data_IF_986371578273
#
_entry.id   IF_986371578273
#
_cell.length_a   1.000
_cell.length_b   1.000
_cell.length_c   1.000
_cell.angle_alpha   90.00
_cell.angle_beta   90.00
_cell.angle_gamma   90.00
#
_symmetry.space_group_name_H-M   'P 1'
#
loop_
_entity.id
_entity.type
_entity.pdbx_description
1 polymer ?
#
# COMPACT_ATOMS: atom_id res chain seq x y z
N UNK A 1 -20.10 -47.12 50.50
CA UNK A 1 -18.91 -46.81 50.56
C UNK A 1 -17.70 -47.11 50.17
N UNK A 2 -16.83 -46.61 49.59
CA UNK A 2 -15.78 -46.70 49.27
C UNK A 2 -15.53 -47.58 47.70
N UNK A 3 -14.67 -47.35 46.84
CA UNK A 3 -13.72 -46.08 45.85
C UNK A 3 -13.01 -46.97 45.40
N UNK A 4 -12.62 -46.05 44.07
CA UNK A 4 -11.31 -46.17 43.20
C UNK A 4 -12.18 -46.48 41.69
N UNK A 5 -11.48 -45.60 40.38
CA UNK A 5 -10.80 -44.30 40.70
C UNK A 5 -10.63 -44.58 39.32
N UNK A 6 -10.49 -44.15 38.00
CA UNK A 6 -9.97 -43.65 36.25
C UNK A 6 -8.97 -42.93 36.79
N UNK A 7 -7.60 -43.63 36.31
CA UNK A 7 -6.66 -42.77 35.98
C UNK A 7 -7.08 -42.69 34.71
N UNK A 8 -6.24 -40.83 34.25
CA UNK A 8 -6.29 -40.49 32.83
C UNK A 8 -4.52 -40.23 32.70
N UNK A 9 -4.59 -41.15 31.89
CA UNK A 9 -2.85 -41.07 31.53
C UNK A 9 -2.97 -39.61 30.51
N UNK A 10 -1.36 -39.13 31.05
CA UNK A 10 -1.57 -37.55 30.83
C UNK A 10 -0.09 -37.77 30.18
N UNK A 11 0.74 -37.37 29.41
CA UNK A 11 1.82 -37.04 28.64
C UNK A 11 2.41 -37.31 27.14
N UNK A 12 1.75 -36.12 25.93
CA UNK A 12 2.63 -35.89 24.64
C UNK A 12 3.19 -34.86 25.43
N UNK A 13 4.91 -34.92 24.97
CA UNK A 13 6.41 -33.63 25.16
C UNK A 13 5.85 -32.41 24.08
N UNK A 14 5.42 -31.50 24.53
CA UNK A 14 5.41 -30.62 24.34
C UNK A 14 6.68 -30.17 23.38
N UNK A 15 7.56 -30.39 22.26
CA UNK A 15 8.84 -30.11 21.43
C UNK A 15 8.53 -28.20 21.85
N UNK A 16 9.39 -27.50 22.43
CA UNK A 16 9.11 -26.05 22.52
C UNK A 16 10.49 -25.85 21.44
N UNK A 17 10.72 -25.81 20.25
CA UNK A 17 11.55 -25.09 19.11
C UNK A 17 11.59 -23.81 19.80
N UNK A 18 12.88 -23.77 20.57
CA UNK A 18 13.65 -22.71 20.76
C UNK A 18 14.41 -22.39 19.46
N UNK A 19 13.86 -21.23 18.88
CA UNK A 19 14.31 -20.36 17.73
C UNK A 19 15.13 -20.00 18.18
N UNK A 20 16.64 -19.87 18.62
CA UNK A 20 17.81 -19.39 18.96
C UNK A 20 17.76 -18.30 17.24
N UNK A 21 17.43 -16.51 17.34
CA UNK A 21 17.48 -16.03 16.44
C UNK A 21 19.23 -15.35 16.50
N UNK A 22 19.85 -16.15 16.19
CA UNK A 22 21.50 -15.39 15.72
C UNK A 22 21.32 -14.27 14.94
N UNK A 23 21.16 -12.97 15.79
CA UNK A 23 21.31 -11.74 15.33
C UNK A 23 22.83 -11.27 15.34
N UNK A 24 22.97 -11.96 14.09
CA UNK A 24 24.22 -10.91 13.30
C UNK A 24 24.42 -9.62 13.61
N UNK A 25 24.43 -8.31 13.96
CA UNK A 25 24.43 -7.15 13.48
C UNK A 25 25.20 -6.48 12.24
N UNK A 26 24.74 -6.96 11.43
CA UNK A 26 24.92 -6.53 10.17
C UNK A 26 24.28 -5.22 10.37
N UNK A 27 25.25 -3.77 9.75
CA UNK A 27 24.80 -2.62 9.89
C UNK A 27 23.63 -2.34 8.70
N UNK A 28 22.31 -2.42 9.00
CA UNK A 28 21.34 -2.34 8.23
C UNK A 28 21.72 -0.92 7.67
N UNK A 29 21.19 -1.03 6.12
CA UNK A 29 21.26 0.49 5.62
C UNK A 29 19.98 1.46 6.45
N UNK A 30 20.32 2.85 6.79
CA UNK A 30 18.82 3.70 6.99
C UNK A 30 17.65 2.88 6.16
N UNK A 31 16.60 3.58 6.66
CA UNK A 31 15.21 3.42 6.20
C UNK A 31 15.34 4.44 4.70
N UNK A 32 16.03 5.26 4.75
CA UNK A 32 16.05 6.17 3.46
C UNK A 32 16.73 5.35 2.31
N UNK A 33 18.07 4.81 2.78
CA UNK A 33 18.64 3.92 1.79
C UNK A 33 18.09 3.33 1.13
N UNK A 34 17.51 2.45 2.15
CA UNK A 34 16.44 1.56 1.49
C UNK A 34 15.69 1.89 1.02
N UNK A 35 14.98 2.96 1.07
CA UNK A 35 13.51 3.55 -0.06
C UNK A 35 14.41 4.11 -1.60
N UNK A 36 15.57 4.69 -1.16
CA UNK A 36 16.66 5.20 -2.59
C UNK A 36 16.82 3.98 -3.33
N UNK A 37 17.15 2.65 -2.68
CA UNK A 37 17.43 1.84 -3.40
C UNK A 37 16.19 1.03 -4.27
N UNK A 38 15.21 1.54 -4.26
CA UNK A 38 13.75 1.28 -4.14
C UNK A 38 13.70 2.06 -5.64
N UNK A 39 14.32 3.05 -6.28
CA UNK A 39 13.72 4.13 -6.92
C UNK A 39 14.37 3.41 -8.27
N UNK A 40 14.19 3.19 -9.17
CA UNK A 40 14.12 2.79 -10.46
C UNK A 40 14.43 3.66 -11.58
N UNK A 41 15.64 3.28 -12.42
CA UNK A 41 15.94 3.91 -13.74
C UNK A 41 15.00 3.35 -15.19
N UNK A 42 14.60 2.24 -14.91
CA UNK A 42 14.20 1.79 -15.71
C UNK A 42 12.74 0.68 -16.04
N UNK A 43 11.78 0.54 -16.61
CA UNK A 43 10.43 0.40 -16.28
C UNK A 43 10.61 -1.61 -15.59
N UNK A 44 12.38 -2.22 -16.59
CA UNK A 44 12.32 -3.49 -15.97
C UNK A 44 13.22 -3.79 -14.64
N UNK A 45 13.75 -2.38 -14.03
CA UNK A 45 14.37 -2.32 -12.89
C UNK A 45 13.31 -2.33 -11.89
N UNK A 46 12.31 -1.73 -12.12
CA UNK A 46 11.03 -1.39 -11.22
C UNK A 46 9.94 -2.60 -11.32
N UNK A 47 10.35 -3.81 -12.48
CA UNK A 47 9.46 -5.20 -11.99
C UNK A 47 10.35 -5.87 -11.67
N UNK A 48 11.79 -5.89 -11.47
CA UNK A 48 12.36 -6.40 -10.68
C UNK A 48 12.32 -6.41 -9.03
N UNK A 49 12.28 -4.77 -8.46
CA UNK A 49 11.68 -4.61 -7.46
C UNK A 49 10.34 -5.24 -6.74
N UNK A 50 9.65 -4.71 -7.86
CA UNK A 50 8.32 -5.35 -7.11
C UNK A 50 7.63 -6.81 -6.84
N UNK A 51 8.85 -7.39 -7.74
CA UNK A 51 8.50 -8.90 -7.47
C UNK A 51 9.44 -9.65 -6.00
N UNK A 52 10.66 -8.89 -5.83
CA UNK A 52 11.71 -9.11 -5.17
C UNK A 52 11.39 -8.41 -3.83
N UNK A 53 10.70 -7.22 -3.75
CA UNK A 53 10.23 -6.21 -2.54
C UNK A 53 8.88 -5.98 -2.34
N UNK A 54 8.27 -6.08 -3.57
CA UNK A 54 6.84 -5.47 -3.80
C UNK A 54 6.26 -4.51 -3.65
N UNK A 55 7.35 -3.39 -3.92
CA UNK A 55 7.07 -2.06 -4.38
C UNK A 55 8.45 -1.63 -4.95
N UNK A 56 7.97 -0.50 -5.69
CA UNK A 56 8.96 0.58 -7.02
C UNK A 56 8.85 1.85 -6.92
N UNK A 57 9.78 2.64 -6.91
CA UNK A 57 9.28 4.29 -7.51
C UNK A 57 10.06 4.40 -8.59
N UNK A 58 8.97 4.79 -9.57
CA UNK A 58 9.13 4.48 -11.24
C UNK A 58 9.06 6.05 -11.80
N UNK A 59 10.11 6.23 -11.81
CA UNK A 59 9.86 8.26 -12.67
C UNK A 59 9.03 8.35 -13.71
N UNK A 60 8.67 9.32 -14.20
CA UNK A 60 8.42 10.43 -15.78
C UNK A 60 7.06 9.61 -15.98
N UNK A 61 5.86 10.14 -14.73
CA UNK A 61 4.56 9.34 -14.60
C UNK A 61 3.94 11.23 -14.56
N UNK A 62 3.86 12.15 -15.77
CA UNK A 62 3.54 13.15 -15.94
C UNK A 62 1.96 13.30 -15.39
N UNK A 63 2.08 13.97 -14.28
CA UNK A 63 0.44 13.70 -13.42
C UNK A 63 0.50 15.84 -13.39
N UNK A 64 0.90 16.23 -13.50
CA UNK A 64 0.70 17.85 -13.70
C UNK A 64 -0.41 18.31 -14.49
N UNK A 65 -0.67 18.13 -14.82
CA UNK A 65 -2.18 18.27 -15.57
C UNK A 65 -3.29 17.93 -15.05
N UNK A 66 -3.22 17.12 -14.46
CA UNK A 66 -4.45 16.18 -13.18
C UNK A 66 -5.06 17.46 -11.87
N UNK A 67 -3.41 18.18 -11.84
CA UNK A 67 -4.07 18.68 -10.27
C UNK A 67 -4.86 19.78 -10.30
N UNK A 68 -5.24 20.50 -11.48
CA UNK A 68 -6.22 21.58 -11.21
C UNK A 68 -7.51 21.03 -11.57
N UNK A 69 -7.40 20.16 -12.46
CA UNK A 69 -8.91 19.78 -12.79
C UNK A 69 -9.53 18.44 -11.80
N UNK A 70 -8.41 17.81 -10.61
CA UNK A 70 -9.20 16.99 -9.14
C UNK A 70 -9.50 18.34 -8.19
N UNK A 71 -9.09 19.32 -8.21
CA UNK A 71 -9.00 20.42 -7.51
C UNK A 71 -10.67 21.13 -7.46
N UNK A 72 -10.90 20.84 -8.97
CA UNK A 72 -12.19 22.02 -9.52
C UNK A 72 -12.78 20.30 -9.04
N UNK A 73 -12.87 19.43 -9.28
CA UNK A 73 -13.85 18.04 -9.27
C UNK A 73 -13.89 17.82 -7.07
N UNK A 74 -12.88 18.28 -6.68
CA UNK A 74 -12.64 18.05 -5.37
C UNK A 74 -14.14 18.91 -4.43
N UNK A 75 -14.35 20.19 -5.30
CA UNK A 75 -15.44 20.96 -4.83
C UNK A 75 -16.86 21.05 -4.87
N UNK A 76 -17.29 19.51 -6.35
CA UNK A 76 -18.09 19.50 -6.61
C UNK A 76 -18.89 17.88 -6.05
N UNK A 77 -17.76 17.16 -6.02
CA UNK A 77 -17.64 15.52 -5.59
C UNK A 77 -18.11 15.33 -3.74
N UNK A 78 -19.22 14.57 -3.63
CA UNK A 78 -19.11 13.47 -2.51
C UNK A 78 -17.42 13.36 -1.85
N UNK A 79 -16.77 13.68 -0.41
CA UNK A 79 -16.03 13.00 -0.48
C UNK A 79 -16.91 11.52 0.73
N UNK A 80 -15.46 10.72 0.87
CA UNK A 80 -15.68 9.62 1.68
C UNK A 80 -14.58 10.00 3.13
N UNK A 81 -14.69 10.31 3.92
CA UNK A 81 -13.90 10.05 4.90
C UNK A 81 -13.13 8.71 5.56
N UNK A 82 -12.35 8.37 5.16
CA UNK A 82 -11.90 7.13 5.54
C UNK A 82 -11.05 6.39 6.88
N UNK A 83 -10.25 7.63 7.17
CA UNK A 83 -9.70 8.23 8.57
C UNK A 83 -9.62 9.62 9.05
N UNK A 84 -9.44 10.14 10.03
CA UNK A 84 -9.64 11.48 10.33
C UNK A 84 -8.64 12.05 9.44
N UNK A 85 -9.22 13.45 8.98
CA UNK A 85 -8.54 14.56 8.17
C UNK A 85 -8.15 13.96 6.81
N UNK A 86 -8.56 12.21 6.41
CA UNK A 86 -8.21 12.17 5.07
C UNK A 86 -9.44 11.36 4.42
N UNK A 87 -9.53 12.05 2.81
CA UNK A 87 -10.64 12.12 2.31
C UNK A 87 -10.40 11.25 1.07
N UNK A 88 -11.53 10.57 0.44
CA UNK A 88 -11.58 9.84 -0.46
C UNK A 88 -12.37 9.70 -1.59
N UNK A 89 -12.10 10.31 -2.63
CA UNK A 89 -13.15 10.29 -4.13
C UNK A 89 -12.80 9.54 -5.41
N UNK A 90 -14.05 8.90 -5.37
CA UNK A 90 -14.13 7.56 -6.20
C UNK A 90 -14.04 8.77 -7.45
N UNK A 91 -13.23 8.27 -8.74
CA UNK A 91 -13.45 8.95 -9.89
C UNK A 91 -13.90 7.58 -10.90
N UNK A 92 -14.17 6.30 -10.43
CA UNK A 92 -14.19 5.53 -11.69
C UNK A 92 -15.72 5.67 -11.86
N UNK A 93 -16.96 5.79 -10.64
CA UNK A 93 -18.16 5.82 -11.04
C UNK A 93 -18.90 7.17 -11.35
N UNK A 94 -18.37 8.50 -11.13
CA UNK A 94 -18.50 9.67 -11.81
C UNK A 94 -19.10 9.96 -13.27
N UNK A 95 -20.90 9.56 -13.04
CA UNK A 95 -21.56 10.51 -14.24
C UNK A 95 -21.61 11.31 -14.44
N UNK A 96 -20.99 12.41 -14.21
CA UNK A 96 -20.84 13.44 -15.10
C UNK A 96 -20.17 13.90 -15.87
N UNK A 97 -21.17 14.26 -17.00
CA UNK A 97 -20.88 14.48 -18.74
C UNK A 97 -19.45 15.17 -18.89
N UNK A 98 -19.34 16.28 -17.66
CA UNK A 98 -18.12 17.22 -18.00
C UNK A 98 -16.72 16.29 -17.41
N UNK A 99 -16.73 15.05 -17.64
CA UNK A 99 -15.54 14.06 -16.75
C UNK A 99 -15.05 13.96 -18.35
N UNK A 100 -15.17 13.92 -19.24
CA UNK A 100 -14.73 14.14 -20.83
C UNK A 100 -12.66 14.41 -20.61
N UNK A 101 -12.78 15.27 -20.14
CA UNK A 101 -11.42 15.67 -19.61
C UNK A 101 -10.40 14.87 -18.71
N UNK A 102 -10.71 14.67 -17.81
CA UNK A 102 -10.36 14.00 -16.83
C UNK A 102 -10.45 12.49 -16.99
N UNK A 103 -11.51 12.29 -17.87
CA UNK A 103 -11.21 10.84 -18.19
C UNK A 103 -9.82 10.19 -18.92
N UNK A 104 -9.90 11.36 -20.39
CA UNK A 104 -9.00 11.65 -21.57
C UNK A 104 -7.93 11.73 -20.53
N UNK A 105 -7.26 12.17 -19.61
CA UNK A 105 -5.99 12.79 -18.89
C UNK A 105 -5.80 10.89 -18.65
N UNK A 106 -6.97 11.00 -17.36
CA UNK A 106 -6.16 9.20 -16.90
C UNK A 106 -6.27 8.31 -18.01
N UNK A 107 -6.70 8.29 -19.08
CA UNK A 107 -6.74 7.38 -19.98
C UNK A 107 -5.40 7.79 -20.53
N UNK A 108 -4.90 8.75 -20.98
CA UNK A 108 -3.46 9.00 -21.29
C UNK A 108 -2.38 8.73 -20.49
N UNK A 109 -2.52 8.72 -19.03
CA UNK A 109 -1.94 8.13 -17.94
C UNK A 109 -2.06 6.27 -18.04
N UNK A 110 -2.86 6.14 -18.37
CA UNK A 110 -2.86 4.96 -17.86
C UNK A 110 -2.73 3.64 -18.88
N UNK A 111 -1.95 3.92 -20.31
CA UNK A 111 -1.52 3.10 -21.04
C UNK A 111 -0.07 2.30 -20.40
N UNK A 112 0.85 3.23 -20.24
CA UNK A 112 2.59 3.02 -20.04
C UNK A 112 1.70 1.95 -18.60
N UNK A 113 0.91 2.68 -17.36
CA UNK A 113 0.80 1.77 -16.10
C UNK A 113 0.35 0.64 -16.55
N UNK A 114 -0.50 0.54 -17.13
CA UNK A 114 -1.24 -0.93 -17.81
C UNK A 114 0.02 -1.95 -18.18
N UNK A 115 0.77 -1.27 -19.17
CA UNK A 115 1.65 -2.38 -19.59
C UNK A 115 2.99 -2.65 -18.90
N UNK A 116 2.84 -2.08 -17.35
CA UNK A 116 4.00 -2.32 -16.69
C UNK A 116 3.25 -3.33 -15.29
N UNK A 117 1.19 -3.19 -15.51
CA UNK A 117 0.80 -4.12 -14.92
C UNK A 117 0.45 -5.60 -15.48
N UNK A 118 0.32 -5.57 -16.80
CA UNK A 118 0.75 -6.44 -17.35
C UNK A 118 1.47 -7.36 -17.30
N UNK A 119 2.62 -6.74 -17.38
CA UNK A 119 3.93 -7.56 -17.85
C UNK A 119 4.16 -7.85 -15.81
N UNK A 120 3.89 -7.45 -14.67
CA UNK A 120 4.04 -7.81 -13.90
C UNK A 120 2.67 -9.31 -13.14
N UNK A 121 1.53 -8.90 -13.84
CA UNK A 121 0.58 -9.94 -13.74
C UNK A 121 1.27 -10.93 -15.02
N UNK A 122 1.81 -10.99 -15.76
CA UNK A 122 2.11 -11.87 -16.62
C UNK A 122 0.95 -12.66 -17.69
N UNK A 123 -0.32 -11.31 -17.12
CA UNK A 123 -1.35 -11.54 -18.66
C UNK A 123 -1.91 -10.32 -18.88
N UNK A 124 -2.61 -10.37 -20.47
CA UNK A 124 -3.76 -9.14 -20.70
C UNK A 124 -4.83 -8.67 -19.93
N UNK A 125 -5.35 -9.58 -18.98
CA UNK A 125 -6.73 -9.50 -18.32
C UNK A 125 -6.59 -8.31 -17.26
N UNK A 126 -5.53 -7.67 -17.14
CA UNK A 126 -5.63 -6.50 -15.93
C UNK A 126 -6.31 -5.43 -16.38
N UNK A 127 -7.76 -5.28 -15.08
CA UNK A 127 -8.08 -3.94 -15.26
C UNK A 127 -8.25 -3.03 -14.34
N UNK A 128 -8.40 -1.73 -15.11
CA UNK A 128 -8.36 -0.89 -13.59
C UNK A 128 -9.57 -0.56 -13.60
N UNK A 129 -9.27 -1.04 -11.95
CA UNK A 129 -10.47 -1.47 -11.28
C UNK A 129 -10.91 -0.30 -9.95
N UNK A 130 -9.79 0.09 -10.00
CA UNK A 130 -10.36 2.05 -8.97
C UNK A 130 -9.63 2.91 -10.04
N UNK A 131 -10.02 4.19 -9.51
CA UNK A 131 -9.72 5.67 -10.02
C UNK A 131 -9.49 6.67 -8.60
N UNK A 132 -9.00 6.98 -7.92
CA UNK A 132 -9.08 7.82 -6.72
C UNK A 132 -8.39 8.70 -6.71
N UNK A 133 -9.00 9.94 -6.21
CA UNK A 133 -8.70 11.00 -5.61
C UNK A 133 -8.48 10.93 -3.97
N UNK A 134 -6.84 11.03 -3.60
CA UNK A 134 -6.50 10.96 -2.01
C UNK A 134 -6.71 12.43 -1.68
N UNK A 135 -7.06 13.09 -0.46
CA UNK A 135 -6.63 14.45 0.05
C UNK A 135 -6.43 14.36 1.19
N UNK A 136 -5.52 13.89 1.83
CA UNK A 136 -5.27 14.18 3.14
C UNK A 136 -4.45 15.55 3.90
N UNK A 137 -5.66 15.78 4.87
CA UNK A 137 -5.80 17.27 5.21
C UNK A 137 -4.40 17.35 6.24
N UNK A 138 -4.19 18.77 6.66
CA UNK A 138 -3.05 19.31 7.84
C UNK A 138 -4.30 18.24 9.24
N UNK A 139 -2.87 17.52 9.70
CA UNK A 139 -3.63 16.94 10.98
C UNK A 139 -4.12 15.26 10.75
N UNK A 140 -4.41 15.16 9.26
CA UNK A 140 -4.22 13.98 9.35
C UNK A 140 -4.14 12.52 10.31
N UNK A 141 -4.73 11.71 10.06
CA UNK A 141 -4.11 10.20 11.26
C UNK A 141 -3.43 9.55 10.54
N UNK A 142 -2.81 8.55 10.82
CA UNK A 142 -2.14 7.12 10.02
C UNK A 142 -3.04 6.46 10.02
N UNK A 143 -3.54 5.84 8.70
CA UNK A 143 -3.91 4.89 8.41
C UNK A 143 -3.70 3.39 9.11
N UNK A 144 -4.75 2.60 9.47
CA UNK A 144 -4.12 1.20 9.89
C UNK A 144 -3.78 0.83 8.89
N UNK A 145 -2.45 -0.36 8.48
CA UNK A 145 -2.19 -1.46 7.96
C UNK A 145 -2.90 -1.92 6.76
N UNK A 146 -3.19 -2.31 5.87
CA UNK A 146 -4.16 -3.11 5.22
C UNK A 146 -3.10 -3.20 3.94
N UNK A 147 -3.79 -4.65 3.30
CA UNK A 147 -3.75 -4.41 1.54
C UNK A 147 -5.14 -4.00 0.70
N UNK A 148 -4.63 -3.44 -0.32
CA UNK A 148 -5.54 -3.15 -1.12
C UNK A 148 -6.70 -4.66 -1.92
N UNK A 149 -5.92 -5.49 -2.01
CA UNK A 149 -6.22 -7.31 -2.26
C UNK A 149 -5.86 -8.37 -1.88
N UNK A 150 -6.31 -9.66 -1.89
CA UNK A 150 -5.91 -10.76 -1.89
C UNK A 150 -5.10 -11.04 -3.32
N UNK A 151 -6.00 -10.80 -4.38
CA UNK A 151 -4.99 -11.32 -5.53
C UNK A 151 -4.04 -10.20 -6.33
N UNK A 152 -3.39 -10.79 -7.08
CA UNK A 152 -1.95 -10.10 -7.54
C UNK A 152 -2.70 -8.96 -8.47
N UNK A 153 -2.24 -7.92 -8.12
CA UNK A 153 -2.61 -6.48 -9.21
C UNK A 153 -1.62 -5.51 -8.77
N UNK A 154 -1.22 -4.60 -9.30
CA UNK A 154 -0.77 -3.46 -9.10
C UNK A 154 -1.13 -2.08 -8.75
N UNK A 155 -1.03 -1.34 -7.72
CA UNK A 155 -1.40 0.09 -7.36
C UNK A 155 -0.62 1.16 -7.52
N UNK A 156 -0.91 1.67 -8.30
CA UNK A 156 0.09 2.92 -8.07
C UNK A 156 -0.35 4.50 -7.64
N UNK A 157 0.73 5.19 -6.91
CA UNK A 157 -0.18 6.14 -6.33
C UNK A 157 0.93 7.27 -6.82
N UNK A 158 0.34 8.13 -7.88
CA UNK A 158 0.94 9.40 -8.23
C UNK A 158 0.64 10.50 -7.34
N UNK A 159 1.85 11.14 -6.89
CA UNK A 159 1.62 12.34 -6.36
C UNK A 159 1.17 13.44 -6.99
N UNK A 160 0.33 14.55 -6.91
CA UNK A 160 -0.27 15.71 -7.46
C UNK A 160 0.85 16.98 -6.72
N UNK A 161 1.96 16.80 -5.62
CA UNK A 161 2.52 17.55 -4.88
C UNK A 161 4.09 16.47 -4.59
N UNK A 162 5.45 16.93 -4.56
CA UNK A 162 6.24 16.10 -3.29
C UNK A 162 5.81 16.27 -2.78
N UNK A 163 5.88 15.13 -1.34
CA UNK A 163 5.42 14.13 -0.71
C UNK A 163 6.62 14.39 0.16
N UNK A 164 6.53 15.00 1.40
CA UNK A 164 7.76 15.30 2.23
C UNK A 164 7.91 14.31 3.31
N UNK A 165 8.31 14.33 4.29
CA UNK A 165 8.55 13.48 5.22
C UNK A 165 7.37 13.61 6.30
N UNK A 166 7.17 15.03 6.33
CA UNK A 166 5.96 15.97 7.92
C UNK A 166 4.87 15.62 6.87
N UNK A 167 4.46 15.02 5.58
CA UNK A 167 3.46 15.47 5.18
C UNK A 167 2.52 13.83 5.06
N UNK A 168 3.00 12.78 5.57
CA UNK A 168 2.49 11.20 6.48
C UNK A 168 3.00 10.59 4.90
N UNK A 169 4.39 10.51 4.45
CA UNK A 169 4.35 9.81 3.55
C UNK A 169 3.91 8.19 3.55
N UNK A 170 3.28 7.48 2.08
CA UNK A 170 2.77 6.10 2.11
C UNK A 170 4.15 5.48 2.73
N UNK A 171 3.52 4.17 4.12
CA UNK A 171 4.78 3.09 4.81
C UNK A 171 4.31 1.70 3.67
N UNK A 172 5.77 0.77 3.91
CA UNK A 172 5.33 -0.19 3.58
C UNK A 172 5.80 -1.08 4.28
N UNK A 173 5.48 -2.63 4.21
CA UNK A 173 6.70 -3.55 4.64
C UNK A 173 6.39 -4.64 3.45
N UNK A 174 8.39 -4.13 3.15
CA UNK A 174 8.59 -4.93 2.18
C UNK A 174 8.44 -6.28 2.04
N UNK A 175 8.38 -7.19 1.02
CA UNK A 175 8.21 -8.88 1.09
C UNK A 175 6.85 -9.03 1.64
N UNK A 176 6.11 -8.20 1.82
CA UNK A 176 4.98 -9.00 2.48
C UNK A 176 3.84 -9.21 1.61
N UNK A 177 4.00 -9.27 0.62
CA UNK A 177 2.99 -9.82 -0.75
C UNK A 177 3.07 -10.99 -1.05
N UNK A 178 4.57 -11.83 -0.42
CA UNK A 178 5.01 -12.85 -0.66
C UNK A 178 4.66 -13.95 0.28
N UNK A 179 4.87 -13.29 1.47
CA UNK A 179 4.65 -14.39 3.21
C UNK A 179 4.51 -13.14 3.96
N UNK A 180 3.26 -13.85 4.44
CA UNK A 180 2.72 -12.65 5.48
C UNK A 180 3.37 -13.78 7.27
N UNK A 181 4.02 -14.74 6.83
CA UNK A 181 4.75 -15.19 7.91
C UNK A 181 6.48 -14.31 8.19
N UNK A 182 6.41 -13.69 6.73
CA UNK A 182 7.62 -12.54 7.21
C UNK A 182 7.27 -11.48 7.66
N UNK A 183 6.50 -11.56 8.34
CA UNK A 183 5.83 -10.33 8.97
C UNK A 183 6.92 -9.92 10.30
N UNK A 184 7.39 -10.60 11.08
CA UNK A 184 7.60 -10.46 12.75
C UNK A 184 9.33 -9.80 12.53
N UNK A 185 10.17 -10.34 11.26
CA UNK A 185 11.30 -10.05 10.74
C UNK A 185 11.39 -8.23 9.97
N UNK A 186 10.74 -8.19 9.13
CA UNK A 186 10.67 -6.91 8.26
C UNK A 186 10.61 -5.42 8.92
N UNK A 187 10.96 -4.43 8.83
CA UNK A 187 11.00 -3.18 9.66
C UNK A 187 9.91 -2.41 8.32
N UNK A 188 9.07 -1.64 9.09
CA UNK A 188 8.32 -0.67 8.04
C UNK A 188 9.17 0.51 7.50
N UNK A 189 9.02 0.56 6.19
CA UNK A 189 9.74 1.70 5.47
C UNK A 189 8.56 3.05 5.30
N UNK A 190 8.78 4.05 5.76
CA UNK A 190 8.47 5.40 5.46
C UNK A 190 9.16 5.12 3.33
N UNK A 191 8.14 5.10 2.36
CA UNK A 191 8.40 5.53 1.23
C UNK A 191 8.90 6.90 1.05
N UNK A 192 9.93 7.41 1.30
CA UNK A 192 10.89 8.71 1.67
C UNK A 192 10.09 9.51 0.75
N UNK A 193 10.85 11.04 0.31
CA UNK A 193 10.16 11.95 -0.59
C UNK A 193 9.82 11.98 -2.01
N UNK A 194 8.32 11.62 -2.27
CA UNK A 194 8.15 11.49 -3.65
C UNK A 194 7.70 12.57 -4.27
N UNK A 195 8.67 12.64 -5.24
CA UNK A 195 8.55 13.89 -5.99
C UNK A 195 7.17 14.00 -7.15
N UNK A 196 6.77 14.67 -7.49
CA UNK A 196 5.33 14.83 -8.76
C UNK A 196 6.38 14.98 -9.84
N UNK A 197 5.90 13.52 -10.67
CA UNK A 197 6.34 12.84 -11.74
C UNK A 197 6.51 11.33 -11.56
N UNK A 198 6.93 11.24 -10.40
CA UNK A 198 7.25 9.88 -10.09
C UNK A 198 6.02 9.04 -9.29
N UNK A 199 5.81 7.44 -9.99
CA UNK A 199 4.88 7.18 -9.18
C UNK A 199 5.33 6.19 -7.67
N UNK A 200 5.35 6.01 -6.92
CA UNK A 200 5.06 4.91 -6.10
C UNK A 200 4.40 3.60 -6.59
N UNK A 201 5.01 2.71 -6.55
CA UNK A 201 3.88 1.42 -7.22
C UNK A 201 4.22 0.22 -6.53
N UNK A 202 2.72 -0.42 -6.27
CA UNK A 202 3.24 -2.21 -4.80
C UNK A 202 2.26 -2.46 -5.57
N UNK A 203 2.72 -4.31 -5.22
CA UNK A 203 1.66 -5.39 -5.54
C UNK A 203 0.44 -4.63 -4.31
N UNK A 204 -0.84 -5.34 -5.16
CA UNK A 204 -2.24 -4.97 -4.46
C UNK A 204 -2.09 -6.11 -3.08
N UNK A 205 -1.47 -6.94 -2.63
CA UNK A 205 -1.24 -7.63 -1.69
C UNK A 205 -0.20 -7.03 -0.30
N UNK A 206 0.49 -6.07 -0.83
CA UNK A 206 1.70 -5.62 -0.03
C UNK A 206 1.08 -4.60 0.99
N UNK A 207 1.33 -4.84 2.37
CA UNK A 207 0.84 -4.40 3.56
C UNK A 207 1.39 -2.95 3.35
N UNK A 208 0.54 -1.79 3.78
CA UNK A 208 1.11 -0.67 3.29
C UNK A 208 0.15 0.21 4.56
N UNK A 209 0.61 1.57 5.10
CA UNK A 209 -0.79 2.47 5.17
C UNK A 209 -0.34 3.72 5.14
N UNK A 210 -1.14 5.04 4.48
CA UNK A 210 -0.28 6.54 4.62
C UNK A 210 -0.18 6.92 5.91
N UNK A 211 0.95 7.23 6.17
CA UNK A 211 1.39 8.01 7.06
C UNK A 211 0.84 9.28 7.69
N UNK A 212 1.05 10.03 9.06
CA UNK A 212 0.28 10.38 9.44
C UNK A 212 0.78 12.51 8.86
N UNK A 213 -0.60 12.88 8.16
CA UNK A 213 -0.01 14.26 7.91
C UNK A 213 0.28 15.48 8.76
N UNK A 214 1.41 15.30 9.38
CA UNK A 214 1.92 16.30 10.57
C UNK A 214 2.36 17.56 9.75
N UNK A 215 2.09 18.09 8.72
CA UNK A 215 2.77 19.22 8.48
C UNK A 215 1.14 19.95 7.74
N UNK A 216 1.53 21.62 7.60
CA UNK A 216 0.46 22.84 7.24
C UNK A 216 -0.15 22.29 5.43
N UNK A 217 0.34 21.34 4.90
CA UNK A 217 -0.05 21.50 3.78
C UNK A 217 -0.61 19.49 3.33
N UNK A 218 -1.89 20.39 2.51
CA UNK A 218 -2.18 18.77 2.02
C UNK A 218 -1.32 17.81 1.57
N UNK A 219 -1.91 16.32 1.04
CA UNK A 219 -0.97 15.27 0.51
C UNK A 219 -1.99 15.10 -0.29
N UNK A 220 -1.87 15.20 -1.50
CA UNK A 220 -2.69 15.04 -2.51
C UNK A 220 -2.41 14.10 -3.66
N UNK A 221 -3.02 12.88 -3.65
CA UNK A 221 -2.51 11.57 -4.34
C UNK A 221 -3.70 10.96 -5.48
N UNK A 222 -3.51 10.76 -6.64
CA UNK A 222 -4.50 9.94 -7.56
C UNK A 222 -3.70 8.49 -7.43
N UNK A 223 -4.43 7.27 -7.16
CA UNK A 223 -4.68 6.37 -7.12
C UNK A 223 -5.10 5.54 -8.42
N UNK A 224 -4.12 4.61 -9.03
CA UNK A 224 -4.55 3.85 -9.70
C UNK A 224 -4.70 2.39 -10.25
N UNK A 225 -5.43 1.76 -9.71
CA UNK A 225 -5.38 -0.42 -9.23
C UNK A 225 -5.88 -0.66 -10.25
N UNK A 226 -5.05 -1.69 -10.72
CA UNK A 226 -5.23 -2.38 -11.94
C UNK A 226 -5.25 -4.08 -11.13
N UNK A 227 -5.97 -4.54 -11.35
CA UNK A 227 -6.30 -6.25 -11.15
C UNK A 227 -6.01 -7.39 -12.04
N UNK A 228 -6.21 -8.59 -11.50
CA UNK A 228 -6.11 -9.42 -12.42
C UNK A 228 -7.56 -10.21 -12.60
N UNK A 229 -7.63 -9.80 -11.23
CA UNK A 229 -9.62 -10.53 -11.50
C UNK A 229 -10.62 -9.28 -10.58
N UNK A 230 -11.81 -8.83 -10.60
CA UNK A 230 -12.65 -8.24 -9.99
C UNK A 230 -12.53 -8.62 -8.87
N UNK A 231 -12.35 -7.20 -8.11
CA UNK A 231 -12.16 -7.65 -6.28
C UNK A 231 -13.15 -8.21 -5.69
N UNK A 232 -12.83 -8.98 -5.02
CA UNK A 232 -13.77 -9.94 -3.87
C UNK A 232 -12.61 -9.56 -2.56
N UNK A 233 -12.60 -8.24 -2.29
CA UNK A 233 -11.82 -7.24 -0.88
C UNK A 233 -11.90 -8.53 -0.37
N UNK A 234 -11.10 -9.98 0.27
CA UNK A 234 -10.54 -10.36 1.55
C UNK A 234 -11.97 -10.57 2.37
N UNK A 235 -13.24 -11.21 1.91
CA UNK A 235 -14.39 -10.97 2.95
C UNK A 235 -13.90 -9.89 3.91
N UNK A 236 -14.97 -9.74 4.84
CA UNK A 236 -15.12 -8.90 5.66
C UNK A 236 -14.19 -9.99 7.30
N UNK A 237 -14.06 -11.47 7.24
CA UNK A 237 -12.90 -12.03 7.83
C UNK A 237 -12.20 -11.69 7.25
N UNK A 238 -11.41 -11.92 6.29
CA UNK A 238 -9.62 -12.13 5.62
C UNK A 238 -9.29 -10.50 6.19
N UNK A 239 -10.42 -9.20 6.05
CA UNK A 239 -10.11 -7.73 6.47
C UNK A 239 -9.69 -7.64 7.47
N UNK A 240 -10.42 -8.24 8.57
CA UNK A 240 -10.82 -7.90 10.25
C UNK A 240 -9.24 -9.03 10.74
N UNK A 241 -8.59 -10.08 10.14
CA UNK A 241 -7.64 -11.22 10.94
C UNK A 241 -6.45 -9.92 10.15
N UNK A 242 -6.72 -9.55 8.82
CA UNK A 242 -5.47 -8.74 8.30
C UNK A 242 -5.15 -7.30 9.22
N UNK A 243 -6.11 -6.81 9.90
CA UNK A 243 -6.09 -5.90 10.80
C UNK A 243 -6.04 -6.07 12.15
N UNK A 244 -6.23 -7.00 12.64
CA UNK A 244 -5.74 -7.66 14.04
C UNK A 244 -3.62 -7.77 14.23
N UNK A 245 -3.47 -8.62 12.89
CA UNK A 245 -2.17 -9.13 12.97
C UNK A 245 -1.31 -7.77 12.34
N UNK A 246 -1.69 -6.93 11.54
CA UNK A 246 -1.46 -5.48 11.40
C UNK A 246 -0.94 -5.03 12.65
N UNK A 247 -2.38 -4.70 13.13
CA UNK A 247 -2.38 -3.88 14.61
C UNK A 247 -1.25 -4.32 15.61
N UNK A 248 -1.32 -5.58 15.84
CA UNK A 248 -0.09 -6.15 16.92
C UNK A 248 0.74 -6.05 16.47
N UNK A 249 1.39 -6.04 15.29
CA UNK A 249 2.46 -5.92 15.05
C UNK A 249 3.14 -4.46 14.87
N UNK A 250 2.08 -3.56 14.63
CA UNK A 250 2.25 -2.16 14.69
C UNK A 250 2.44 -1.69 16.26
N UNK A 251 2.08 -2.18 17.04
CA UNK A 251 2.36 -1.75 18.56
C UNK A 251 3.60 -2.54 19.41
N UNK A 252 4.15 -3.59 18.49
CA UNK A 252 5.16 -4.25 18.43
C UNK A 252 6.32 -3.55 18.42
N UNK A 253 5.94 -3.18 17.14
CA UNK A 253 7.33 -2.10 16.17
C UNK A 253 7.94 -1.07 16.60
N UNK A 254 6.87 -0.28 17.59
CA UNK A 254 7.10 1.26 18.32
C UNK A 254 7.48 0.81 19.65
N UNK A 255 8.02 -0.04 20.09
CA UNK A 255 8.36 -0.63 21.64
C UNK A 255 9.81 -0.93 21.28
N UNK A 256 10.54 -1.03 19.92
CA UNK A 256 11.63 -1.24 20.02
C UNK A 256 12.46 -0.55 19.19
#
# INVERSE_FOLDING_TARGET
MLGRGLLFATGAPAASAAYVLLHTPTTAPSPDARFEANRCATRDEGLARLRADGFATVPGVDCARLASTLDSRRRRQKAVEVSKGRLHYDLVHSRHRDDADLRRSIEALAGPLRDMAEAYCETRRVKLTQVQFLDSLPGSAAQIWHSDNAARGLTFMLPLEAIRCDMGPTEVLPRSHASWAAFPTTRALACGPVETGDALVFDARLLHRGGANGSRARRRVLVLRYDVSDPPGTGLLGTALRRVVAHAWAQLSDLS
#
